data_IF_403907417955
#
_entry.id   IF_403907417955
#
_cell.length_a   1.000
_cell.length_b   1.000
_cell.length_c   1.000
_cell.angle_alpha   90.00
_cell.angle_beta   90.00
_cell.angle_gamma   90.00
#
_symmetry.space_group_name_H-M   'P 1'
#
loop_
_entity.id
_entity.type
_entity.pdbx_description
1 polymer ?
#
# COMPACT_ATOMS: atom_id res chain seq x y z
N UNK A 1 -0.75 -11.32 -18.19
CA UNK A 1 0.58 -11.04 -17.47
C UNK A 1 0.76 -12.47 -16.98
N UNK A 2 1.84 -13.11 -17.37
CA UNK A 2 2.00 -14.64 -16.79
C UNK A 2 3.32 -14.66 -15.73
N UNK A 3 3.12 -14.90 -14.47
CA UNK A 3 4.43 -16.00 -14.05
C UNK A 3 4.92 -16.86 -14.24
N UNK A 4 6.31 -17.08 -14.52
CA UNK A 4 6.79 -18.22 -14.99
C UNK A 4 7.61 -18.63 -14.17
N UNK A 5 8.53 -17.99 -12.90
CA UNK A 5 9.60 -18.32 -12.06
C UNK A 5 9.30 -17.85 -10.80
N UNK A 6 9.18 -18.97 -9.94
CA UNK A 6 9.86 -18.12 -8.63
C UNK A 6 10.96 -18.43 -8.17
N UNK A 7 12.10 -17.60 -7.60
CA UNK A 7 13.17 -17.39 -6.84
C UNK A 7 13.40 -17.04 -5.54
N UNK A 8 13.80 -17.57 -4.56
CA UNK A 8 13.96 -17.49 -2.62
C UNK A 8 14.87 -17.75 -2.49
N UNK A 9 15.47 -17.25 -1.45
CA UNK A 9 16.77 -17.39 -0.83
C UNK A 9 16.76 -16.66 0.67
N UNK A 10 16.67 -17.61 1.81
CA UNK A 10 16.83 -16.88 2.92
C UNK A 10 15.71 -16.64 3.54
N UNK A 11 14.05 -16.32 3.06
CA UNK A 11 12.63 -15.86 3.20
C UNK A 11 11.81 -16.78 4.07
N UNK A 12 11.77 -16.20 5.09
CA UNK A 12 10.85 -17.05 6.01
C UNK A 12 11.27 -18.70 6.39
N UNK A 13 10.43 -19.75 6.02
CA UNK A 13 10.59 -20.69 6.53
C UNK A 13 10.68 -21.72 4.86
N UNK A 14 10.83 -20.88 4.04
CA UNK A 14 11.19 -21.46 2.49
C UNK A 14 12.20 -22.13 2.75
N UNK A 15 12.83 -23.12 1.86
CA UNK A 15 13.97 -23.76 1.67
C UNK A 15 14.12 -22.92 0.34
N UNK A 16 15.50 -23.19 0.02
CA UNK A 16 15.91 -22.10 -1.26
C UNK A 16 16.15 -22.90 -2.19
N UNK A 17 15.80 -22.03 -3.79
CA UNK A 17 15.45 -22.84 -5.24
C UNK A 17 14.65 -22.01 -5.73
N UNK A 18 14.45 -22.52 -6.88
CA UNK A 18 13.09 -21.82 -7.72
C UNK A 18 12.42 -22.93 -8.09
N UNK A 19 11.09 -22.67 -8.19
CA UNK A 19 10.43 -23.03 -8.80
C UNK A 19 9.42 -22.51 -9.95
N UNK A 20 9.54 -23.18 -10.75
CA UNK A 20 8.28 -22.92 -12.21
C UNK A 20 7.05 -23.13 -12.12
N UNK A 21 6.45 -22.11 -12.84
CA UNK A 21 4.79 -21.67 -12.32
C UNK A 21 4.39 -22.03 -13.78
N UNK A 22 3.73 -23.52 -13.42
CA UNK A 22 2.99 -24.25 -14.57
C UNK A 22 1.86 -22.92 -15.56
N UNK A 23 1.27 -23.72 -16.47
CA UNK A 23 0.44 -22.03 -17.14
C UNK A 23 -0.97 -22.17 -16.42
N UNK A 24 -1.20 -23.28 -16.20
CA UNK A 24 -3.17 -23.48 -15.52
C UNK A 24 -2.61 -22.52 -13.92
N UNK A 25 -1.56 -22.41 -13.54
CA UNK A 25 -1.31 -21.60 -12.32
C UNK A 25 -0.90 -22.92 -11.40
N UNK A 26 -0.64 -23.24 -9.72
CA UNK A 26 -0.71 -23.90 -9.07
C UNK A 26 -1.41 -23.89 -7.90
N UNK A 27 -1.68 -24.94 -7.40
CA UNK A 27 -2.56 -25.38 -6.16
C UNK A 27 -1.47 -25.91 -5.37
N UNK A 28 -1.14 -25.11 -3.78
CA UNK A 28 -0.07 -25.25 -2.60
C UNK A 28 -1.29 -26.52 -1.70
N UNK A 29 -0.90 -27.65 -1.95
CA UNK A 29 -1.60 -28.67 -0.56
C UNK A 29 -0.47 -29.06 0.43
N UNK A 30 -0.69 -28.76 1.86
CA UNK A 30 -0.04 -29.09 2.65
C UNK A 30 -0.87 -28.64 4.02
N UNK A 31 0.01 -29.89 5.24
CA UNK A 31 -0.09 -29.15 6.83
C UNK A 31 -0.17 -27.27 6.59
N UNK A 32 -0.39 -27.03 7.76
CA UNK A 32 -0.69 -25.89 8.15
C UNK A 32 1.14 -25.57 8.72
N UNK A 33 1.54 -24.43 9.09
CA UNK A 33 2.94 -24.64 9.26
C UNK A 33 3.90 -24.38 8.13
N UNK A 34 3.32 -24.95 6.62
CA UNK A 34 4.55 -25.50 5.96
C UNK A 34 5.13 -24.36 5.11
N UNK A 35 4.70 -23.62 5.25
CA UNK A 35 5.14 -22.04 4.34
C UNK A 35 4.34 -21.99 2.73
N UNK A 36 3.37 -22.47 3.17
CA UNK A 36 2.23 -22.12 1.56
C UNK A 36 1.46 -20.63 1.86
N UNK A 37 1.21 -20.05 2.77
CA UNK A 37 1.17 -18.53 2.51
C UNK A 37 2.46 -17.70 2.55
N UNK A 38 3.86 -18.30 2.90
CA UNK A 38 5.13 -17.92 2.92
C UNK A 38 5.46 -17.64 1.21
N UNK A 39 5.54 -19.19 0.19
CA UNK A 39 5.43 -18.59 -1.04
C UNK A 39 4.49 -17.41 -1.86
N UNK A 40 3.37 -17.34 -1.90
CA UNK A 40 2.40 -16.64 -2.04
C UNK A 40 2.92 -15.50 -1.91
N UNK A 41 3.58 -15.34 -0.17
CA UNK A 41 4.02 -13.49 0.38
C UNK A 41 5.88 -13.37 -0.69
N UNK A 42 5.99 -14.58 -1.06
CA UNK A 42 7.36 -14.56 -1.74
C UNK A 42 7.29 -14.03 -3.25
N UNK A 43 6.32 -14.61 -4.31
CA UNK A 43 5.73 -14.10 -5.33
C UNK A 43 5.35 -12.70 -5.40
N UNK A 44 4.31 -12.52 -3.92
CA UNK A 44 3.57 -11.33 -4.01
C UNK A 44 4.65 -9.92 -3.93
N UNK A 45 5.85 -10.19 -3.04
CA UNK A 45 6.78 -9.53 -2.31
C UNK A 45 7.56 -8.53 -3.49
N UNK A 46 8.10 -8.60 -4.90
CA UNK A 46 8.66 -8.27 -5.67
C UNK A 46 7.87 -6.88 -6.70
N UNK A 47 7.03 -7.56 -6.70
CA UNK A 47 5.15 -7.03 -7.47
C UNK A 47 4.82 -5.56 -6.28
N UNK A 48 4.80 -6.13 -4.86
CA UNK A 48 4.07 -5.02 -4.17
C UNK A 48 4.92 -4.15 -3.15
N UNK A 49 6.71 -4.55 -4.00
CA UNK A 49 7.69 -4.07 -2.87
C UNK A 49 7.49 -4.05 -1.25
N UNK A 50 6.91 -5.28 -0.82
CA UNK A 50 6.19 -5.13 0.59
C UNK A 50 5.47 -6.62 0.69
N UNK A 51 5.73 -6.49 2.37
CA UNK A 51 5.03 -8.00 2.23
C UNK A 51 3.44 -7.22 3.03
N UNK A 52 2.39 -8.53 2.48
CA UNK A 52 0.99 -8.15 2.51
C UNK A 52 0.40 -8.77 4.10
N UNK A 53 1.45 -8.58 5.05
CA UNK A 53 1.34 -9.39 6.63
C UNK A 53 2.20 -8.55 7.52
N UNK A 54 3.36 -8.18 7.08
CA UNK A 54 3.60 -7.34 7.94
C UNK A 54 4.45 -5.65 7.10
N UNK A 55 4.95 -5.40 7.94
CA UNK A 55 5.34 -3.93 7.41
C UNK A 55 6.91 -3.97 8.09
N UNK A 56 7.43 -4.99 8.67
CA UNK A 56 8.96 -4.95 9.24
C UNK A 56 9.36 -6.18 8.01
N UNK A 57 9.91 -5.65 6.98
CA UNK A 57 11.12 -6.45 6.33
C UNK A 57 11.57 -7.46 6.63
N UNK A 58 12.64 -6.94 8.20
CA UNK A 58 12.98 -8.01 8.94
C UNK A 58 12.68 -9.45 9.21
N UNK A 59 11.14 -9.32 9.37
CA UNK A 59 10.23 -10.28 9.78
C UNK A 59 10.43 -11.52 9.12
N UNK A 60 10.64 -11.24 7.53
CA UNK A 60 11.10 -12.06 6.25
C UNK A 60 12.09 -12.64 6.31
N UNK A 61 13.40 -12.60 6.49
CA UNK A 61 14.52 -13.21 6.88
C UNK A 61 14.09 -14.44 7.43
N UNK A 62 15.08 -15.18 7.01
CA UNK A 62 14.89 -16.93 7.56
C UNK A 62 15.92 -16.88 9.15
N UNK A 63 15.41 -17.22 10.34
CA UNK A 63 16.13 -17.34 11.62
C UNK A 63 17.72 -17.96 11.46
N UNK A 64 18.47 -16.95 11.80
CA UNK A 64 20.17 -17.19 11.70
C UNK A 64 20.39 -16.22 10.65
N UNK A 65 19.92 -16.06 9.85
CA UNK A 65 20.47 -15.06 8.43
C UNK A 65 20.46 -13.58 8.55
N UNK A 66 21.32 -12.93 7.27
CA UNK A 66 21.55 -11.66 7.45
C UNK A 66 20.43 -11.24 6.32
N UNK A 67 19.23 -11.76 5.64
CA UNK A 67 19.22 -10.75 4.63
C UNK A 67 17.91 -11.67 3.46
N UNK A 68 17.31 -11.40 2.90
CA UNK A 68 16.90 -12.35 2.15
C UNK A 68 16.83 -11.88 0.44
N UNK A 69 16.18 -12.90 -0.63
CA UNK A 69 16.40 -12.57 -1.77
C UNK A 69 15.50 -13.54 -2.39
N UNK A 70 14.50 -12.39 -3.10
CA UNK A 70 12.79 -13.28 -3.85
C UNK A 70 12.87 -12.42 -5.35
N UNK A 71 12.92 -13.41 -6.36
CA UNK A 71 12.59 -13.23 -7.62
C UNK A 71 11.71 -13.92 -8.17
N UNK A 72 10.87 -12.87 -9.64
CA UNK A 72 9.99 -13.38 -10.11
C UNK A 72 10.20 -12.92 -11.13
N UNK A 73 10.16 -14.01 -12.19
CA UNK A 73 10.20 -14.17 -13.87
C UNK A 73 8.61 -14.05 -14.21
N UNK A 74 8.25 -13.45 -15.24
CA UNK A 74 6.76 -13.21 -15.52
C UNK A 74 6.78 -13.11 -17.60
N UNK A 75 5.72 -13.16 -17.98
CA UNK A 75 5.33 -12.60 -19.56
C UNK A 75 4.66 -11.80 -19.59
N UNK A 76 4.88 -11.05 -19.99
CA UNK A 76 3.22 -9.82 -20.66
C UNK A 76 3.73 -9.38 -21.81
N UNK A 77 2.91 -9.48 -22.54
CA UNK A 77 3.06 -8.50 -24.23
C UNK A 77 4.15 -9.35 -25.09
N UNK A 78 3.77 -10.62 -24.36
CA UNK A 78 4.95 -12.03 -25.29
C UNK A 78 6.66 -11.27 -24.94
N UNK A 79 6.60 -10.63 -24.21
CA UNK A 79 8.25 -10.51 -23.70
C UNK A 79 8.51 -11.03 -22.15
N UNK A 80 9.30 -11.51 -22.01
CA UNK A 80 9.82 -11.65 -20.48
C UNK A 80 10.67 -10.77 -19.74
N UNK A 81 9.85 -10.83 -18.15
CA UNK A 81 10.64 -9.20 -17.34
C UNK A 81 10.66 -10.19 -16.57
N UNK A 82 11.64 -9.58 -15.48
CA UNK A 82 11.86 -10.18 -14.37
C UNK A 82 11.84 -8.64 -12.98
N UNK A 83 11.58 -9.31 -11.57
CA UNK A 83 11.37 -8.45 -10.74
C UNK A 83 12.35 -8.97 -9.49
N UNK A 84 13.30 -8.57 -9.28
CA UNK A 84 14.12 -9.22 -7.53
C UNK A 84 13.98 -8.09 -6.66
N UNK A 85 13.48 -8.27 -5.11
CA UNK A 85 14.25 -7.67 -3.98
C UNK A 85 14.70 -8.46 -3.13
N UNK A 86 15.70 -8.01 -2.73
CA UNK A 86 16.93 -8.32 -1.62
C UNK A 86 16.88 -7.35 -0.46
N UNK A 87 16.97 -7.56 0.82
CA UNK A 87 17.01 -7.11 2.08
C UNK A 87 17.66 -7.84 2.81
N UNK A 88 18.73 -6.96 3.35
CA UNK A 88 20.07 -6.97 4.05
C UNK A 88 19.66 -6.29 5.47
N UNK A 89 19.62 -6.97 6.54
CA UNK A 89 19.69 -6.89 8.40
C UNK A 89 20.37 -5.92 8.67
N UNK A 90 21.88 -5.97 8.06
CA UNK A 90 22.70 -4.77 8.94
C UNK A 90 22.89 -3.68 8.34
N UNK A 91 22.48 -3.12 6.76
CA UNK A 91 22.13 -1.81 6.40
C UNK A 91 20.81 -1.40 6.69
N UNK A 92 19.53 -2.35 7.49
CA UNK A 92 18.28 -2.45 6.95
C UNK A 92 17.84 -1.53 5.48
N UNK A 93 18.33 -2.00 4.63
CA UNK A 93 18.73 -1.86 3.18
C UNK A 93 17.75 -2.54 2.41
N UNK A 94 16.91 -2.02 1.24
CA UNK A 94 15.94 -2.83 0.32
C UNK A 94 16.44 -2.45 -0.64
N UNK A 95 16.63 -3.42 -1.85
CA UNK A 95 16.83 -3.62 -3.61
C UNK A 95 16.26 -3.96 -4.31
N UNK A 96 16.03 -3.13 -5.09
CA UNK A 96 15.24 -3.53 -6.39
C UNK A 96 15.59 -3.82 -7.31
N UNK A 97 15.35 -4.80 -8.28
CA UNK A 97 15.87 -5.13 -9.50
C UNK A 97 14.53 -4.99 -10.44
N UNK A 98 14.09 -4.24 -11.29
CA UNK A 98 13.68 -4.13 -12.49
C UNK A 98 14.25 -4.49 -14.24
N UNK A 99 13.58 -6.17 -14.57
CA UNK A 99 14.66 -6.22 -15.84
C UNK A 99 16.30 -6.17 -15.74
N UNK A 100 16.86 -6.69 -14.64
CA UNK A 100 17.78 -6.51 -14.17
C UNK A 100 18.67 -4.89 -13.72
N UNK A 101 18.25 -3.86 -14.38
CA UNK A 101 18.57 -2.50 -13.29
C UNK A 101 17.90 -2.26 -12.28
N UNK A 102 18.76 -1.44 -11.64
CA UNK A 102 18.39 -1.03 -10.35
C UNK A 102 17.22 -0.19 -10.21
N UNK A 103 16.52 -0.34 -9.29
CA UNK A 103 15.32 0.46 -9.16
C UNK A 103 15.45 1.33 -8.25
N UNK A 104 15.86 3.11 -8.34
CA UNK A 104 15.81 3.88 -7.71
C UNK A 104 15.03 4.44 -6.52
N UNK A 105 13.72 4.44 -7.43
CA UNK A 105 12.17 4.85 -6.48
C UNK A 105 11.26 4.07 -7.45
N UNK A 106 10.61 3.75 -6.33
CA UNK A 106 9.22 2.65 -6.61
C UNK A 106 9.03 2.89 -7.26
N UNK A 107 8.01 4.68 -7.34
CA UNK A 107 7.21 5.09 -7.83
C UNK A 107 7.17 4.84 -9.19
N UNK A 108 8.89 4.78 -9.77
CA UNK A 108 9.42 4.80 -10.96
C UNK A 108 8.77 3.51 -11.58
N UNK A 109 8.59 1.93 -10.98
CA UNK A 109 8.04 0.87 -11.18
C UNK A 109 6.94 0.41 -10.94
N UNK A 110 6.39 1.26 -9.90
CA UNK A 110 5.10 0.76 -9.26
C UNK A 110 3.90 1.29 -10.56
N UNK A 111 2.72 -0.27 -10.57
CA UNK A 111 1.93 -0.35 -11.82
C UNK A 111 2.11 -0.88 -12.84
N UNK A 112 3.42 -0.85 -12.89
CA UNK A 112 4.23 -1.77 -14.25
C UNK A 112 3.64 -3.10 -14.30
N UNK A 113 3.61 -3.43 -13.08
CA UNK A 113 3.22 -5.28 -12.41
C UNK A 113 2.33 -4.82 -11.60
N UNK A 114 1.18 -5.97 -11.59
CA UNK A 114 0.15 -5.83 -10.49
C UNK A 114 -0.16 -7.13 -10.18
N UNK A 115 -0.26 -7.28 -8.90
CA UNK A 115 -0.81 -9.03 -7.96
C UNK A 115 -1.83 -7.91 -6.75
N UNK A 116 -2.36 -8.94 -7.21
CA UNK A 116 -3.99 -9.31 -6.18
C UNK A 116 -3.58 -10.18 -5.05
N UNK A 117 -3.72 -9.93 -3.70
CA UNK A 117 -3.76 -11.02 -3.12
C UNK A 117 -5.37 -11.00 -2.39
N UNK A 118 -6.14 -12.49 -2.27
CA UNK A 118 -6.89 -12.35 -1.47
C UNK A 118 -6.42 -13.05 -0.74
N UNK A 119 -6.88 -12.98 0.75
CA UNK A 119 -6.17 -13.33 2.06
C UNK A 119 -7.57 -13.32 3.04
N UNK A 120 -7.32 -14.47 4.25
CA UNK A 120 -8.36 -14.47 4.93
C UNK A 120 -8.22 -13.40 6.18
N UNK A 121 -7.79 -12.67 6.15
CA UNK A 121 -7.98 -11.45 6.46
C UNK A 121 -8.57 -10.29 6.22
N UNK A 122 -8.59 -10.10 4.95
CA UNK A 122 -9.48 -9.13 4.13
C UNK A 122 -11.13 -9.06 4.84
N UNK A 123 -11.25 -10.01 5.59
CA UNK A 123 -12.82 -9.84 6.29
C UNK A 123 -12.94 -8.46 7.27
N UNK A 124 -11.20 -8.38 7.65
CA UNK A 124 -11.61 -7.23 8.21
C UNK A 124 -11.54 -5.78 7.79
N UNK A 125 -11.26 -5.69 6.02
CA UNK A 125 -11.75 -4.78 5.45
C UNK A 125 -13.40 -4.04 5.81
N UNK A 126 -14.17 -5.06 5.39
CA UNK A 126 -15.78 -4.76 6.19
C UNK A 126 -15.71 -4.17 7.52
N UNK A 127 -15.17 -5.30 8.36
CA UNK A 127 -15.72 -5.42 9.74
C UNK A 127 -14.46 -4.33 10.72
N UNK A 128 -13.30 -4.07 10.30
CA UNK A 128 -12.24 -3.36 10.89
C UNK A 128 -12.53 -2.20 11.18
N UNK A 129 -11.27 -1.51 11.16
CA UNK A 129 -11.54 -0.09 11.54
C UNK A 129 -10.94 0.93 10.28
N UNK A 130 -11.25 1.61 10.28
CA UNK A 130 -10.99 2.55 8.75
C UNK A 130 -9.30 3.05 8.16
N UNK A 131 -9.07 2.66 9.73
CA UNK A 131 -7.31 2.46 8.65
C UNK A 131 -7.12 1.53 7.73
N UNK A 132 -7.76 0.55 8.31
CA UNK A 132 -7.42 -0.58 7.38
C UNK A 132 -7.94 -0.61 5.58
N UNK A 133 -9.34 0.37 5.64
CA UNK A 133 -9.76 0.53 4.72
C UNK A 133 -9.32 1.44 3.79
N UNK A 134 -8.58 2.66 4.79
CA UNK A 134 -7.75 3.35 4.24
C UNK A 134 -6.42 2.99 3.50
N UNK A 135 -5.80 2.25 4.23
CA UNK A 135 -4.45 1.55 3.63
C UNK A 135 -4.68 0.58 2.46
N UNK A 136 -6.27 -0.07 2.52
CA UNK A 136 -6.32 -0.94 1.25
C UNK A 136 -6.73 0.38 -0.14
N UNK A 137 -6.87 1.18 0.21
CA UNK A 137 -7.74 2.55 -1.03
C UNK A 137 -6.02 3.03 -1.39
N UNK A 138 -5.17 3.39 -0.11
CA UNK A 138 -4.16 3.68 -0.71
C UNK A 138 -3.04 3.06 -0.99
N UNK A 139 -3.07 1.55 -0.97
CA UNK A 139 -2.50 0.55 -1.97
C UNK A 139 -2.64 0.68 -3.16
N UNK A 140 -4.24 0.40 -3.50
CA UNK A 140 -4.80 0.69 -4.85
C UNK A 140 -3.95 1.55 -5.28
N UNK A 141 -4.71 2.37 -4.63
CA UNK A 141 -4.40 3.69 -6.09
C UNK A 141 -3.06 4.33 -6.30
N UNK A 142 -2.18 3.83 -5.16
CA UNK A 142 -0.71 3.99 -5.15
C UNK A 142 0.18 3.11 -6.29
N UNK A 143 -0.90 1.84 -6.44
CA UNK A 143 -0.49 1.04 -7.44
C UNK A 143 -0.98 1.17 -9.15
N UNK A 144 -1.81 2.22 -8.95
CA UNK A 144 -2.31 2.11 -10.56
C UNK A 144 -2.28 3.78 -11.02
N UNK A 145 -1.57 4.53 -10.22
CA UNK A 145 -1.64 6.33 -10.19
C UNK A 145 -0.22 6.59 -9.89
N UNK A 146 0.86 6.81 -10.59
CA UNK A 146 1.85 7.33 -9.84
C UNK A 146 1.48 8.78 -9.52
N UNK A 147 0.82 9.77 -10.09
CA UNK A 147 0.35 11.27 -9.24
C UNK A 147 -0.34 11.13 -8.08
N UNK A 148 -1.08 9.80 -7.76
CA UNK A 148 -1.31 9.72 -6.60
C UNK A 148 -0.08 9.27 -5.76
N UNK A 149 0.48 8.57 -6.21
CA UNK A 149 1.45 7.75 -5.54
C UNK A 149 2.65 8.96 -4.88
N UNK A 150 2.61 9.73 -5.67
CA UNK A 150 3.88 11.09 -5.35
C UNK A 150 2.72 11.94 -4.27
N UNK A 151 1.55 11.96 -4.84
CA UNK A 151 0.97 13.28 -3.30
C UNK A 151 0.84 12.53 -2.29
N UNK A 152 0.59 11.50 -2.41
CA UNK A 152 0.51 10.20 -0.79
C UNK A 152 1.89 11.14 0.23
N UNK A 153 2.58 10.48 -1.06
CA UNK A 153 4.01 10.64 -0.25
C UNK A 153 4.30 11.78 0.65
N UNK A 154 4.13 12.97 -0.38
CA UNK A 154 4.71 14.01 0.04
C UNK A 154 3.71 14.69 1.26
N UNK A 155 2.27 14.48 1.27
CA UNK A 155 1.49 14.48 1.82
C UNK A 155 1.48 13.72 3.33
N UNK A 156 1.84 12.15 3.50
CA UNK A 156 2.35 11.51 4.92
C UNK A 156 3.56 12.83 5.47
N UNK A 157 4.84 13.21 4.66
CA UNK A 157 5.57 13.84 4.87
C UNK A 157 5.57 15.01 5.85
N UNK A 158 4.27 16.17 4.73
CA UNK A 158 4.08 17.13 5.24
C UNK A 158 3.24 17.18 6.50
N UNK A 159 2.06 15.90 7.10
CA UNK A 159 1.89 15.60 7.95
C UNK A 159 2.54 15.28 9.32
N UNK A 160 3.70 14.37 9.03
CA UNK A 160 4.35 13.77 10.07
C UNK A 160 5.59 14.87 10.77
N UNK A 161 5.59 15.95 9.85
CA UNK A 161 6.44 16.95 10.26
C UNK A 161 5.14 18.19 11.34
N UNK A 162 3.92 18.27 10.71
CA UNK A 162 2.89 19.29 11.31
C UNK A 162 2.91 18.35 12.50
N UNK A 163 3.00 17.22 12.75
CA UNK A 163 2.77 16.08 13.72
C UNK A 163 3.62 16.53 14.92
N UNK A 164 5.04 16.67 14.33
CA UNK A 164 6.14 17.01 14.96
C UNK A 164 6.40 18.61 15.85
N UNK A 165 5.99 19.33 15.00
CA UNK A 165 5.91 20.95 15.76
C UNK A 165 4.46 20.60 16.27
N UNK A 166 3.12 20.16 16.60
CA UNK A 166 2.41 20.08 17.30
C UNK A 166 2.81 19.37 18.80
N UNK A 167 3.70 18.33 18.93
CA UNK A 167 3.63 17.90 20.18
C UNK A 167 4.38 18.47 21.04
N UNK A 168 5.88 19.16 20.21
CA UNK A 168 6.77 20.42 20.64
C UNK A 168 5.60 21.28 21.21
N UNK A 169 4.35 21.63 21.26
CA UNK A 169 3.62 23.14 21.45
C UNK A 169 4.07 24.01 20.45
N UNK A 170 4.78 23.66 19.53
CA UNK A 170 5.22 24.94 18.41
C UNK A 170 3.93 25.29 17.03
N UNK A 171 2.75 25.81 17.54
CA UNK A 171 2.09 26.31 16.48
C UNK A 171 2.45 27.13 15.46
N UNK A 172 3.02 27.92 15.77
CA UNK A 172 3.77 28.28 14.55
C UNK A 172 4.76 27.62 13.57
N UNK A 173 5.67 27.00 13.92
CA UNK A 173 6.09 26.14 13.20
C UNK A 173 5.54 24.81 12.74
N UNK A 174 4.50 24.40 13.00
CA UNK A 174 3.12 23.78 12.37
C UNK A 174 2.54 25.03 11.24
N UNK A 175 2.17 25.71 11.20
CA UNK A 175 1.56 26.08 10.41
C UNK A 175 2.39 26.64 8.61
N UNK A 176 3.74 26.29 9.27
CA UNK A 176 4.52 26.08 8.10
C UNK A 176 4.54 25.15 6.98
N UNK A 177 3.97 24.27 7.56
CA UNK A 177 3.26 22.85 6.95
C UNK A 177 1.93 23.12 6.22
N UNK A 178 1.32 23.68 6.38
CA UNK A 178 -0.06 24.12 6.26
C UNK A 178 -0.23 24.02 4.60
N UNK A 179 0.37 24.60 3.92
CA UNK A 179 0.22 24.71 2.46
C UNK A 179 0.73 23.48 1.95
N UNK A 180 1.88 22.73 2.05
CA UNK A 180 2.17 21.60 2.00
C UNK A 180 1.56 20.51 1.98
N UNK A 181 0.70 20.79 3.42
CA UNK A 181 -0.43 19.28 3.39
C UNK A 181 -1.58 19.78 2.87
N UNK A 182 -1.93 20.92 2.52
CA UNK A 182 -3.04 21.18 1.35
C UNK A 182 -3.56 20.69 0.40
N UNK A 183 -1.68 21.24 -0.65
CA UNK A 183 -1.75 20.75 -1.54
C UNK A 183 -1.65 19.50 -2.25
N UNK A 184 -0.97 18.94 -1.57
CA UNK A 184 -0.95 17.72 -1.55
C UNK A 184 -2.11 16.27 -1.01
N UNK A 185 -2.59 16.62 -0.12
CA UNK A 185 -3.94 15.97 0.81
C UNK A 185 -5.32 16.57 -0.02
N UNK A 186 -5.47 17.26 -1.26
CA UNK A 186 -6.16 17.76 -1.99
C UNK A 186 -6.49 16.97 -3.40
N UNK A 187 -4.86 16.74 -3.60
CA UNK A 187 -4.87 15.41 -4.83
C UNK A 187 -4.87 14.04 -4.16
N UNK A 188 -4.58 13.72 -2.89
CA UNK A 188 -5.19 12.64 -2.55
C UNK A 188 -6.83 12.36 -2.06
N UNK A 189 -7.26 13.92 -1.58
CA UNK A 189 -8.85 13.53 -1.37
C UNK A 189 -9.65 13.08 -2.89
N UNK A 190 -9.14 14.12 -3.60
CA UNK A 190 -10.10 14.05 -5.10
C UNK A 190 -9.92 12.42 -5.66
N UNK A 191 -8.30 12.16 -5.49
CA UNK A 191 -8.01 10.48 -6.28
C UNK A 191 -9.31 9.63 -5.50
N UNK A 192 -9.02 9.33 -4.06
CA UNK A 192 -9.86 8.85 -3.51
C UNK A 192 -11.34 8.90 -3.94
N UNK A 193 -12.01 9.93 -3.94
CA UNK A 193 -13.30 10.38 -4.32
C UNK A 193 -13.91 9.54 -5.31
N UNK A 194 -13.17 10.17 -6.44
CA UNK A 194 -13.22 9.96 -8.05
C UNK A 194 -12.92 8.33 -8.54
N UNK A 195 -12.17 7.43 -7.66
CA UNK A 195 -12.22 5.95 -7.34
C UNK A 195 -13.69 5.54 -6.90
N UNK A 196 -13.94 5.88 -5.58
CA UNK A 196 -15.39 5.45 -4.96
C UNK A 196 -16.43 5.64 -6.17
N UNK A 197 -16.58 6.61 -6.55
CA UNK A 197 -17.59 7.08 -7.55
C UNK A 197 -17.63 6.41 -8.90
N UNK A 198 -16.65 5.77 -9.38
CA UNK A 198 -16.17 4.80 -10.45
C UNK A 198 -16.47 3.31 -10.23
N UNK A 199 -15.99 3.12 -9.01
CA UNK A 199 -16.48 1.63 -8.25
C UNK A 199 -17.58 1.04 -8.09
N UNK A 200 -18.65 2.56 -7.68
CA UNK A 200 -19.58 1.77 -6.37
C UNK A 200 -20.48 1.50 -7.35
N UNK A 201 -21.06 1.92 -8.11
CA UNK A 201 -21.64 1.05 -9.00
C UNK A 201 -21.97 -0.16 -9.30
N UNK A 202 -20.54 -0.69 -9.69
CA UNK A 202 -20.67 -2.21 -9.95
C UNK A 202 -20.29 -3.06 -8.75
N UNK A 203 -20.26 -2.72 -7.55
CA UNK A 203 -19.69 -3.13 -5.95
C UNK A 203 -20.88 -3.72 -5.94
N UNK A 204 -22.37 -3.31 -5.98
CA UNK A 204 -23.48 -4.19 -5.36
C UNK A 204 -23.76 -5.09 -6.51
N UNK A 205 -23.52 -4.74 -7.46
CA UNK A 205 -23.81 -6.28 -8.65
C UNK A 205 -22.71 -7.17 -8.28
N UNK A 206 -21.42 -7.21 -8.17
CA UNK A 206 -20.61 -7.68 -8.02
C UNK A 206 -21.09 -8.88 -6.57
N UNK A 207 -21.32 -7.62 -5.44
CA UNK A 207 -21.86 -8.64 -4.09
C UNK A 207 -23.21 -9.88 -4.53
N UNK A 208 -24.16 -9.26 -5.14
CA UNK A 208 -25.19 -9.87 -5.35
C UNK A 208 -24.31 -11.12 -6.42
N UNK A 209 -23.49 -11.33 -7.28
CA UNK A 209 -22.96 -12.25 -7.98
C UNK A 209 -22.39 -13.25 -6.90
N UNK A 210 -21.47 -12.71 -5.99
CA UNK A 210 -21.17 -13.60 -4.65
C UNK A 210 -22.45 -14.34 -4.03
N UNK A 211 -23.31 -13.71 -4.61
CA UNK A 211 -24.27 -14.33 -3.45
C UNK A 211 -25.25 -13.85 -1.75
N UNK A 212 -24.81 -12.60 -2.05
CA UNK A 212 -25.23 -11.79 -1.00
C UNK A 212 -26.32 -11.19 -1.39
N UNK A 213 -27.27 -11.43 -0.17
CA UNK A 213 -28.91 -10.97 -0.08
C UNK A 213 -29.07 -9.88 0.39
N UNK A 214 -27.84 -8.74 1.04
CA UNK A 214 -28.54 -7.88 1.32
C UNK A 214 -27.68 -6.69 0.35
N UNK A 215 -28.32 -5.40 0.11
CA UNK A 215 -27.91 -4.02 -0.46
C UNK A 215 -26.82 -3.86 0.14
N UNK A 216 -25.25 -3.84 -0.36
CA UNK A 216 -24.20 -3.61 -0.12
C UNK A 216 -24.05 -2.21 -0.92
N UNK A 217 -23.35 -1.45 -0.35
CA UNK A 217 -22.63 -0.36 -1.30
C UNK A 217 -20.82 0.25 -0.77
N UNK A 218 -20.18 0.92 -1.92
CA UNK A 218 -19.03 1.71 -1.23
C UNK A 218 -19.16 2.73 -1.40
N UNK A 219 -19.33 3.67 -0.24
CA UNK A 219 -18.83 4.96 -0.08
C UNK A 219 -17.58 5.80 0.65
N UNK A 220 -17.55 6.87 0.34
CA UNK A 220 -16.04 7.76 0.52
C UNK A 220 -16.47 8.56 2.02
N UNK A 221 -16.51 8.12 3.41
CA UNK A 221 -16.66 8.99 4.09
C UNK A 221 -15.59 10.02 4.51
N UNK A 222 -15.58 11.07 3.72
CA UNK A 222 -14.60 12.56 3.86
C UNK A 222 -15.01 13.50 3.35
N UNK A 223 -14.36 14.60 3.53
CA UNK A 223 -14.36 16.29 3.26
C UNK A 223 -14.11 16.25 2.22
N UNK A 224 -15.13 16.16 1.01
CA UNK A 224 -15.11 16.36 -0.45
C UNK A 224 -14.71 17.69 -0.55
N UNK A 225 -14.71 19.14 0.31
CA UNK A 225 -14.81 20.52 0.11
C UNK A 225 -12.72 20.49 0.07
N UNK A 226 -12.26 19.37 0.86
CA UNK A 226 -10.98 19.40 0.49
C UNK A 226 -10.19 18.84 -0.40
N UNK A 227 -10.93 18.52 -1.56
CA UNK A 227 -10.36 18.70 -2.82
C UNK A 227 -9.87 19.97 -3.55
N UNK A 228 -10.35 20.80 -3.14
CA UNK A 228 -9.39 22.62 -3.34
C UNK A 228 -9.19 22.55 -2.17
N UNK A 229 -7.20 22.81 -2.19
CA UNK A 229 -6.45 23.33 -1.51
C UNK A 229 -6.85 24.63 -0.66
N UNK A 230 -7.44 25.95 -1.41
CA UNK A 230 -8.06 27.19 -1.22
C UNK A 230 -9.34 26.81 -0.07
N UNK A 231 -9.60 25.48 0.78
CA UNK A 231 -10.73 25.61 1.35
C UNK A 231 -9.61 24.50 2.52
N UNK A 232 -8.40 24.27 2.83
CA UNK A 232 -8.02 24.13 3.93
C UNK A 232 -7.21 24.77 4.87
N UNK A 233 -6.94 25.88 4.59
CA UNK A 233 -6.36 27.18 5.61
C UNK A 233 -7.53 27.13 6.71
N UNK A 234 -8.45 27.75 6.20
CA UNK A 234 -10.03 27.99 6.98
C UNK A 234 -10.39 26.90 8.26
N UNK A 235 -10.08 25.45 7.50
CA UNK A 235 -10.12 24.19 8.14
C UNK A 235 -8.74 24.23 9.15
N UNK A 236 -7.66 24.28 8.45
CA UNK A 236 -6.62 24.37 9.86
C UNK A 236 -6.74 25.05 10.41
N UNK A 237 -7.14 26.33 10.48
CA UNK A 237 -7.04 27.29 11.58
C UNK A 237 -8.07 27.06 12.39
N UNK A 238 -9.68 26.37 12.09
CA UNK A 238 -10.32 26.05 13.05
C UNK A 238 -10.27 24.91 13.52
N UNK A 239 -9.47 24.21 13.76
CA UNK A 239 -8.97 23.18 14.54
C UNK A 239 -7.24 23.45 14.75
N UNK A 240 -6.75 24.31 14.82
CA UNK A 240 -5.70 24.87 15.57
C UNK A 240 -5.04 24.63 16.85
N UNK A 241 -6.41 24.54 17.30
CA UNK A 241 -6.31 25.11 19.63
C UNK A 241 -6.62 22.91 19.67
N UNK A 242 -7.78 22.87 18.78
CA UNK A 242 -7.25 21.15 19.10
C UNK A 242 -6.31 20.31 19.06
N UNK A 243 -6.04 20.39 17.74
CA UNK A 243 -4.58 19.68 17.26
C UNK A 243 -3.30 20.33 17.94
N UNK A 244 -3.19 21.26 18.74
CA UNK A 244 -2.30 21.98 19.75
C UNK A 244 -2.38 20.94 20.96
N UNK A 245 -3.51 20.82 21.68
CA UNK A 245 -4.40 19.88 23.01
C UNK A 245 -3.74 18.65 22.44
N UNK A 246 -4.03 18.10 21.06
CA UNK A 246 -3.63 16.82 20.97
C UNK A 246 -2.62 16.15 20.57
N UNK A 247 -1.51 17.39 19.91
CA UNK A 247 -0.22 16.78 19.48
C UNK A 247 -0.04 16.06 17.84
N UNK A 248 -1.38 16.47 17.19
CA UNK A 248 -2.18 15.42 16.31
C UNK A 248 -2.74 16.88 15.44
N UNK A 249 -2.73 16.52 13.76
CA UNK A 249 -3.53 17.37 12.94
C UNK A 249 -4.99 16.58 12.55
N UNK A 250 -5.77 17.17 12.75
CA UNK A 250 -7.42 16.69 13.21
C UNK A 250 -8.13 16.48 11.31
N UNK A 251 -7.62 17.08 10.45
CA UNK A 251 -8.36 17.39 9.41
C UNK A 251 -7.40 17.35 8.16
N UNK A 252 -8.59 16.52 7.27
CA UNK A 252 -7.44 15.76 5.85
C UNK A 252 -7.68 14.20 5.86
N UNK A 253 -7.54 13.67 4.83
CA UNK A 253 -7.55 12.33 4.06
C UNK A 253 -7.03 11.15 4.88
N UNK A 254 -6.25 11.78 5.94
CA UNK A 254 -5.65 10.81 7.19
C UNK A 254 -6.61 9.84 7.83
N UNK A 255 -7.68 11.12 7.98
CA UNK A 255 -8.75 10.89 9.22
C UNK A 255 -9.76 10.28 8.54
N UNK A 256 -9.95 10.47 7.20
CA UNK A 256 -11.60 9.73 6.74
C UNK A 256 -11.45 8.36 6.34
N UNK A 257 -12.85 8.19 5.85
CA UNK A 257 -13.05 6.55 5.87
C UNK A 257 -13.62 5.84 4.65
N UNK A 258 -13.75 5.09 4.32
CA UNK A 258 -14.42 3.86 3.30
C UNK A 258 -15.72 3.03 3.53
#
# INVERSE_FOLDING_TARGET
MRLLELTVRNFRNLADGSLTIPEPGLVLIGPNGQGKTSLLEAAAYPVLFRSFRTSQDGELVRFGENGFHVAVEFRRDDRPHSLAATFRTGRRRKELLADGAAVDRVVDVAGRWVAVVFAPEDVRLAAGPAAGRRLHLDRTLALSDRGYFAALGRYRAALAQRNAALRQGRADLAAAFDAPLAQSGALVTAARLAWVDRVSDGFGSLLHELGETAVGGLRYHGTAELTAPEAWPERLARAASRDLARGATTVGPHRDDL
#
